data_IF_854380526558
#
_entry.id   IF_854380526558
#
_cell.length_a   1.000
_cell.length_b   1.000
_cell.length_c   1.000
_cell.angle_alpha   90.00
_cell.angle_beta   90.00
_cell.angle_gamma   90.00
#
_symmetry.space_group_name_H-M   'P 1'
#
loop_
_entity.id
_entity.type
_entity.pdbx_description
1 polymer ?
#
# COMPACT_ATOMS: atom_id res chain seq x y z
N UNK A 1 -1.45 24.20 9.94
CA UNK A 1 -0.90 23.07 8.71
C UNK A 1 -3.17 22.80 8.61
N UNK A 2 -3.07 22.92 7.39
CA UNK A 2 -4.45 22.63 7.06
C UNK A 2 -4.33 21.16 6.09
N UNK A 3 -5.22 20.37 6.84
CA UNK A 3 -5.23 18.97 6.85
C UNK A 3 -6.61 18.28 6.50
N UNK A 4 -6.70 17.22 5.38
CA UNK A 4 -7.40 16.61 5.21
C UNK A 4 -7.99 15.24 5.38
N UNK A 5 -8.49 14.74 6.10
CA UNK A 5 -8.95 13.22 6.41
C UNK A 5 -9.60 12.63 5.88
N UNK A 6 -9.36 11.04 5.12
CA UNK A 6 -10.23 10.42 4.48
C UNK A 6 -10.20 9.08 4.96
N UNK A 7 -11.40 8.36 5.63
CA UNK A 7 -11.92 6.92 6.54
C UNK A 7 -13.18 6.39 6.04
N UNK A 8 -13.01 5.45 5.82
CA UNK A 8 -14.37 4.54 5.54
C UNK A 8 -15.11 4.95 7.26
N UNK A 9 -14.61 4.92 7.97
CA UNK A 9 -14.74 4.37 9.76
C UNK A 9 -14.79 5.76 10.14
N UNK A 10 -16.50 6.14 10.48
CA UNK A 10 -16.48 7.33 11.06
C UNK A 10 -16.05 7.77 12.71
N UNK A 11 -16.15 7.08 13.40
CA UNK A 11 -15.87 6.95 15.02
C UNK A 11 -14.08 7.36 14.59
N UNK A 12 -13.39 6.52 14.35
CA UNK A 12 -12.20 6.49 13.37
C UNK A 12 -11.80 8.20 13.06
N UNK A 13 -12.15 8.44 12.14
CA UNK A 13 -11.92 9.99 11.66
C UNK A 13 -12.49 11.08 12.71
N UNK A 14 -13.43 11.29 13.35
CA UNK A 14 -13.93 12.14 14.53
C UNK A 14 -12.48 11.91 15.60
N UNK A 15 -12.10 10.76 15.93
CA UNK A 15 -10.85 10.98 17.03
C UNK A 15 -9.79 11.19 16.29
N UNK A 16 -9.38 11.04 15.06
CA UNK A 16 -8.03 11.50 14.97
C UNK A 16 -8.37 12.77 14.34
N UNK A 17 -9.33 13.19 14.08
CA UNK A 17 -9.65 14.63 13.62
C UNK A 17 -9.28 15.40 15.45
N UNK A 18 -9.65 15.15 16.61
CA UNK A 18 -10.25 15.58 17.42
C UNK A 18 -8.49 15.74 18.22
N UNK A 19 -7.63 14.53 17.68
CA UNK A 19 -6.34 14.40 18.30
C UNK A 19 -5.42 15.51 17.49
N UNK A 20 -5.45 15.45 16.28
CA UNK A 20 -4.58 16.08 15.49
C UNK A 20 -4.86 17.84 15.58
N UNK A 21 -6.01 17.96 15.98
CA UNK A 21 -6.13 19.40 16.28
C UNK A 21 -5.46 20.21 17.69
N UNK A 22 -5.72 18.93 18.41
CA UNK A 22 -4.67 19.00 19.93
C UNK A 22 -3.35 19.82 19.83
N UNK A 23 -2.52 18.66 18.69
CA UNK A 23 -1.76 18.67 18.13
C UNK A 23 -1.28 20.08 16.76
N UNK A 24 -2.13 20.94 17.25
CA UNK A 24 -2.04 22.62 16.15
C UNK A 24 -2.32 22.12 14.47
N UNK A 25 -3.23 21.15 14.27
CA UNK A 25 -3.38 20.56 12.84
C UNK A 25 -4.66 21.80 12.66
N UNK A 26 -5.30 21.98 11.70
CA UNK A 26 -6.44 22.77 11.40
C UNK A 26 -7.13 21.70 10.17
N UNK A 27 -8.41 20.56 10.45
CA UNK A 27 -9.10 19.99 9.67
C UNK A 27 -9.93 20.46 9.06
N UNK A 28 -9.38 20.54 7.23
CA UNK A 28 -10.28 21.78 6.69
C UNK A 28 -11.14 20.51 6.19
N UNK A 29 -11.41 19.62 5.72
CA UNK A 29 -12.46 18.48 5.41
C UNK A 29 -12.14 16.95 5.92
N UNK A 30 -13.11 15.96 5.73
CA UNK A 30 -13.23 15.09 6.18
C UNK A 30 -13.94 14.43 5.09
N UNK A 31 -13.82 13.20 4.33
CA UNK A 31 -14.44 12.15 3.45
C UNK A 31 -14.41 10.71 3.90
N UNK A 32 -15.47 10.24 3.20
CA UNK A 32 -15.62 8.37 3.71
C UNK A 32 -15.46 7.62 2.57
N UNK A 33 -14.42 8.06 1.33
CA UNK A 33 -14.28 7.85 0.06
C UNK A 33 -13.15 8.45 -0.29
N UNK A 34 -12.35 7.45 -1.30
CA UNK A 34 -11.16 8.26 -2.00
C UNK A 34 -11.87 8.94 -3.27
N UNK A 35 -13.15 8.88 -3.41
CA UNK A 35 -13.92 9.73 -4.84
C UNK A 35 -14.21 11.84 -4.09
N UNK A 36 -14.51 11.41 -3.12
CA UNK A 36 -14.95 12.36 -2.15
C UNK A 36 -13.67 13.08 -1.50
N UNK A 37 -12.70 12.16 -1.23
CA UNK A 37 -11.55 13.05 -1.07
C UNK A 37 -10.96 13.92 -2.04
N UNK A 38 -10.68 13.23 -2.88
CA UNK A 38 -10.07 13.62 -4.44
C UNK A 38 -10.72 15.36 -4.22
N UNK A 39 -12.50 15.31 -4.64
CA UNK A 39 -12.92 16.63 -4.78
C UNK A 39 -13.00 17.24 -4.02
N UNK A 40 -12.80 17.05 -2.29
CA UNK A 40 -12.51 18.31 -1.23
C UNK A 40 -11.02 18.31 -1.05
N UNK A 41 -10.15 17.67 -2.09
CA UNK A 41 -8.47 18.29 -2.14
C UNK A 41 -8.78 19.69 -3.00
N UNK A 42 -9.65 19.39 -3.67
CA UNK A 42 -9.72 20.78 -5.20
C UNK A 42 -10.21 21.68 -4.07
N UNK A 43 -11.37 21.32 -3.60
CA UNK A 43 -12.23 22.61 -3.03
C UNK A 43 -11.25 23.16 -1.80
N UNK A 44 -10.69 22.49 -0.98
CA UNK A 44 -9.98 23.10 0.17
C UNK A 44 -8.69 23.76 0.44
N UNK A 45 -8.03 22.73 -0.95
CA UNK A 45 -6.21 23.22 -1.15
C UNK A 45 -5.37 22.58 0.11
N UNK A 46 -5.81 21.42 0.93
CA UNK A 46 -5.19 21.12 2.39
C UNK A 46 -3.70 21.41 1.29
N UNK A 47 -2.23 21.36 2.87
CA UNK A 47 -0.98 21.05 2.81
C UNK A 47 -0.89 19.86 3.14
N UNK A 48 -2.06 18.83 3.66
CA UNK A 48 -1.67 17.38 3.84
C UNK A 48 -3.14 16.60 3.45
N UNK A 49 -2.97 15.58 3.38
CA UNK A 49 -4.15 14.54 3.28
C UNK A 49 -3.72 12.91 3.60
N UNK A 50 -4.33 12.77 5.09
CA UNK A 50 -4.37 11.61 5.28
C UNK A 50 -5.33 10.73 4.50
N UNK A 51 -4.57 9.58 4.07
CA UNK A 51 -6.20 8.51 3.45
C UNK A 51 -5.46 7.03 3.91
N UNK A 52 -6.80 6.72 4.11
CA UNK A 52 -6.94 5.37 4.90
C UNK A 52 -7.24 4.80 3.35
N UNK A 53 -6.28 3.08 3.39
CA UNK A 53 -6.04 2.50 1.86
C UNK A 53 -7.71 1.80 1.57
N UNK A 54 -8.37 0.99 2.69
CA UNK A 54 -9.22 0.58 2.41
C UNK A 54 -10.89 1.42 2.54
N UNK A 55 -11.41 2.07 1.33
CA UNK A 55 -12.61 3.05 1.39
C UNK A 55 -13.51 2.35 -0.05
N UNK A 56 -14.61 2.49 -0.06
CA UNK A 56 -15.72 2.32 -0.61
C UNK A 56 -15.43 2.96 -2.05
N UNK A 57 -16.12 2.68 -2.95
CA UNK A 57 -15.90 3.64 -4.61
C UNK A 57 -14.11 3.47 -4.78
N UNK A 58 -13.68 4.38 -4.21
CA UNK A 58 -12.38 4.42 -4.76
C UNK A 58 -11.38 4.25 -2.97
N UNK A 59 -10.24 3.65 -3.44
CA UNK A 59 -9.55 3.19 -2.08
C UNK A 59 -8.46 4.39 -1.88
N UNK A 60 -7.73 4.41 -0.90
CA UNK A 60 -7.04 5.12 -0.96
C UNK A 60 -5.48 5.44 -1.54
N UNK A 61 -5.17 4.16 -2.30
CA UNK A 61 -3.92 4.18 -3.25
C UNK A 61 -4.58 4.66 -4.33
N UNK A 62 -5.67 4.29 -4.87
CA UNK A 62 -6.25 5.01 -6.44
C UNK A 62 -6.82 6.35 -6.14
N UNK A 63 -6.98 7.07 -4.66
CA UNK A 63 -7.43 8.62 -4.21
C UNK A 63 -6.12 9.03 -4.63
N UNK A 64 -4.82 8.44 -4.11
CA UNK A 64 -3.19 8.93 -4.23
C UNK A 64 -3.09 9.37 -5.47
N UNK A 65 -3.16 8.30 -6.36
CA UNK A 65 -2.33 8.48 -7.85
C UNK A 65 -3.44 9.31 -8.76
N UNK A 66 -4.56 9.61 -8.04
CA UNK A 66 -5.33 10.54 -9.09
C UNK A 66 -5.03 11.69 -8.95
N UNK A 67 -4.76 12.02 -7.48
CA UNK A 67 -4.28 13.26 -6.79
C UNK A 67 -3.25 13.44 -7.37
N UNK A 68 -1.63 12.98 -7.59
CA UNK A 68 -0.71 13.10 -8.36
C UNK A 68 -1.13 13.14 -9.35
N UNK A 69 -1.99 13.01 -10.40
CA UNK A 69 -2.36 13.11 -11.63
C UNK A 69 -2.98 14.50 -12.06
N UNK A 70 -3.79 14.95 -11.15
CA UNK A 70 -4.59 16.20 -11.14
C UNK A 70 -3.25 17.20 -10.54
N UNK A 71 -2.12 16.62 -10.16
CA UNK A 71 -0.95 17.67 -10.28
C UNK A 71 -0.91 18.33 -8.60
N UNK A 72 -1.41 17.54 -7.37
CA UNK A 72 -1.53 18.24 -5.89
C UNK A 72 0.29 17.52 -5.43
N UNK A 73 0.51 18.86 -4.86
CA UNK A 73 2.17 18.58 -4.47
C UNK A 73 1.84 18.71 -3.04
N UNK A 74 0.96 18.64 -2.51
CA UNK A 74 1.24 18.72 -1.00
C UNK A 74 1.11 17.17 -0.45
N UNK A 75 1.63 17.07 0.61
CA UNK A 75 2.25 15.57 1.38
C UNK A 75 0.55 14.82 1.59
N UNK A 76 0.97 13.63 0.92
CA UNK A 76 -0.16 12.77 0.88
C UNK A 76 0.74 11.11 2.01
N UNK A 77 -0.42 11.12 3.01
CA UNK A 77 0.43 10.03 3.87
C UNK A 77 -0.84 8.61 4.02
N UNK A 78 -0.50 8.15 4.15
CA UNK A 78 -1.19 6.76 4.24
C UNK A 78 -1.45 6.49 5.82
N UNK A 79 -2.61 5.91 5.76
CA UNK A 79 -2.64 5.40 7.80
C UNK A 79 -3.56 4.33 7.49
N UNK A 80 -3.20 2.93 7.96
CA UNK A 80 -4.31 2.06 7.38
C UNK A 80 -3.81 1.11 8.45
N UNK A 81 -4.94 0.01 8.47
CA UNK A 81 -4.03 -1.39 9.60
C UNK A 81 -3.67 -2.29 8.62
N UNK A 82 -3.27 -2.07 7.31
CA UNK A 82 -2.47 -3.26 6.20
C UNK A 82 -0.67 -2.69 6.48
N UNK A 83 -0.17 -3.75 6.58
CA UNK A 83 1.41 -3.54 6.90
C UNK A 83 2.21 -4.39 5.87
N UNK A 84 1.47 -4.99 5.05
CA UNK A 84 2.21 -6.17 3.88
C UNK A 84 2.80 -4.90 2.72
N UNK A 85 4.21 -5.44 2.49
CA UNK A 85 5.29 -4.95 1.82
C UNK A 85 4.81 -4.49 0.50
N UNK A 86 4.18 -5.31 -0.18
CA UNK A 86 3.25 -4.83 -1.77
C UNK A 86 2.70 -3.83 -1.30
N UNK A 87 1.21 -3.29 -0.52
CA UNK A 87 0.95 -2.29 -0.43
C UNK A 87 1.42 -1.03 -0.15
N UNK A 88 2.29 -1.47 0.77
CA UNK A 88 3.07 -0.08 0.91
C UNK A 88 4.14 0.32 -0.63
N UNK A 89 4.38 -0.37 -1.05
CA UNK A 89 5.52 -0.37 -2.64
C UNK A 89 4.08 -0.15 -3.51
N UNK A 90 2.81 -0.45 -3.70
CA UNK A 90 1.83 0.29 -4.07
C UNK A 90 1.73 1.57 -4.04
N UNK A 91 1.42 1.60 -2.66
CA UNK A 91 1.15 3.16 -2.03
C UNK A 91 2.53 3.95 -2.13
N UNK A 92 3.60 3.82 -2.49
CA UNK A 92 4.90 4.66 -2.97
C UNK A 92 4.60 5.44 -4.52
N UNK A 93 4.05 3.67 -5.29
CA UNK A 93 4.50 3.97 -6.37
C UNK A 93 3.40 4.70 -7.19
N UNK A 94 2.05 5.07 -5.86
CA UNK A 94 1.23 5.96 -6.43
C UNK A 94 1.06 7.17 -6.24
N UNK A 95 2.78 7.41 -5.49
CA UNK A 95 3.27 9.07 -4.97
C UNK A 95 2.91 9.45 -3.46
N UNK A 96 2.52 8.33 -2.63
CA UNK A 96 2.56 8.65 -1.20
C UNK A 96 3.83 8.88 -1.06
N UNK A 97 3.90 9.72 0.28
CA UNK A 97 4.63 10.12 1.01
C UNK A 97 5.51 9.66 2.14
N UNK A 98 4.13 9.22 2.70
CA UNK A 98 4.55 8.58 3.95
C UNK A 98 3.43 7.70 4.34
N UNK A 99 3.71 6.34 5.23
CA UNK A 99 2.97 5.63 5.59
C UNK A 99 3.14 4.98 6.68
N UNK A 100 2.25 4.94 7.83
CA UNK A 100 1.84 4.64 9.01
C UNK A 100 0.20 3.54 9.67
N UNK A 101 0.91 2.66 10.29
CA UNK A 101 -0.30 2.09 10.94
C UNK A 101 -1.06 2.70 11.91
N UNK A 102 -1.92 2.58 11.43
CA UNK A 102 -3.18 2.89 12.44
C UNK A 102 -2.97 3.04 14.14
N UNK A 103 -2.02 2.19 14.48
CA UNK A 103 -1.62 1.53 15.81
C UNK A 103 -0.89 3.18 15.96
N UNK A 104 -0.38 3.80 15.17
CA UNK A 104 0.61 4.77 15.79
C UNK A 104 0.04 5.80 16.70
N UNK A 105 0.51 6.75 17.47
CA UNK A 105 0.06 7.55 18.53
C UNK A 105 -0.42 8.67 17.93
N UNK A 106 -1.72 9.25 18.08
CA UNK A 106 -1.63 10.55 17.31
C UNK A 106 -0.74 12.04 17.50
N UNK A 107 0.14 12.16 18.47
CA UNK A 107 0.84 13.22 18.75
C UNK A 107 2.68 12.60 18.00
N UNK A 108 2.76 11.15 18.11
CA UNK A 108 3.61 10.28 16.85
C UNK A 108 3.11 10.90 15.62
N UNK A 109 2.15 10.56 15.28
CA UNK A 109 1.74 11.12 13.88
C UNK A 109 1.96 12.42 14.07
N UNK A 110 1.52 13.39 14.18
CA UNK A 110 1.79 14.54 14.21
C UNK A 110 3.27 14.94 14.36
N UNK A 111 3.75 14.08 14.97
CA UNK A 111 5.25 15.04 14.73
C UNK A 111 5.95 14.62 13.87
N UNK A 112 5.65 13.26 12.94
CA UNK A 112 6.30 13.32 11.42
C UNK A 112 5.88 13.68 10.79
N UNK A 113 4.48 14.04 10.86
CA UNK A 113 3.91 14.90 9.35
C UNK A 113 4.84 16.22 9.67
N UNK A 114 4.50 17.12 10.94
CA UNK A 114 5.19 18.08 10.69
C UNK A 114 6.72 18.31 10.54
N UNK A 115 7.41 16.90 10.33
CA UNK A 115 8.56 16.66 10.65
C UNK A 115 8.74 16.69 8.92
N UNK A 116 7.41 15.60 8.40
CA UNK A 116 7.99 15.88 6.79
C UNK A 116 7.59 17.13 5.56
N UNK A 117 6.69 17.68 6.19
CA UNK A 117 6.51 19.09 5.67
C UNK A 117 7.42 20.07 5.43
N UNK A 118 8.36 20.47 6.55
CA UNK A 118 9.50 20.92 6.86
C UNK A 118 10.88 20.35 6.04
N UNK A 119 10.77 19.42 6.08
CA UNK A 119 11.85 18.50 4.91
C UNK A 119 11.07 17.75 4.01
N UNK A 120 10.41 18.03 2.67
CA UNK A 120 9.92 17.32 1.96
C UNK A 120 11.06 16.31 1.56
N UNK A 121 12.38 16.38 1.37
CA UNK A 121 13.20 15.45 0.84
C UNK A 121 13.61 14.81 1.94
N UNK A 122 13.41 14.35 2.94
CA UNK A 122 13.53 13.80 4.03
C UNK A 122 12.56 12.76 4.27
N UNK A 123 11.98 11.75 2.67
CA UNK A 123 10.88 11.46 2.48
C UNK A 123 11.59 10.03 3.52
N UNK A 124 11.42 9.59 4.55
CA UNK A 124 11.11 8.30 5.15
C UNK A 124 10.79 7.53 5.08
N UNK A 125 9.90 7.21 4.42
CA UNK A 125 8.81 6.62 3.31
C UNK A 125 10.01 5.66 2.21
N UNK A 126 10.15 4.80 3.08
CA UNK A 126 11.48 3.96 2.27
C UNK A 126 10.46 2.57 2.02
N UNK A 127 9.33 2.19 1.33
CA UNK A 127 9.23 0.79 1.30
C UNK A 127 10.00 -0.33 1.78
N UNK A 128 9.68 -1.22 2.09
CA UNK A 128 10.54 -2.42 2.30
C UNK A 128 10.70 -3.32 0.89
N UNK A 129 11.85 -3.39 0.21
CA UNK A 129 12.43 -4.13 -0.91
C UNK A 129 11.28 -5.15 -0.72
N UNK A 130 10.43 -5.12 -1.71
CA UNK A 130 9.46 -6.70 -2.48
C UNK A 130 10.52 -7.23 -3.68
N UNK A 131 10.56 -8.29 -3.29
CA UNK A 131 11.57 -9.25 -4.39
C UNK A 131 11.03 -9.08 -5.76
N UNK A 132 11.58 -8.90 -7.14
CA UNK A 132 10.66 -8.78 -8.26
C UNK A 132 10.86 -10.45 -8.63
N UNK A 133 9.40 -10.62 -9.52
CA UNK A 133 9.60 -11.81 -10.16
C UNK A 133 9.88 -11.61 -11.51
N UNK A 134 10.40 -12.66 -11.91
CA UNK A 134 10.51 -12.39 -13.68
C UNK A 134 8.89 -13.08 -14.52
N UNK A 135 8.57 -12.40 -15.72
CA UNK A 135 7.42 -12.83 -15.83
C UNK A 135 7.44 -14.59 -16.13
N UNK A 136 8.19 -15.25 -16.30
CA UNK A 136 7.89 -16.68 -16.24
C UNK A 136 8.53 -17.47 -14.73
N UNK A 137 8.76 -16.67 -13.83
CA UNK A 137 8.81 -16.94 -12.33
C UNK A 137 7.13 -16.88 -12.30
N UNK A 138 6.46 -15.85 -12.23
CA UNK A 138 5.34 -15.27 -11.86
C UNK A 138 4.09 -16.11 -12.68
N UNK A 139 4.08 -16.89 -14.06
CA UNK A 139 3.40 -17.62 -14.53
C UNK A 139 3.34 -19.35 -14.00
N UNK A 140 4.94 -19.32 -13.34
CA UNK A 140 4.88 -20.75 -12.31
C UNK A 140 4.45 -20.27 -11.11
N UNK A 141 4.55 -19.37 -10.18
CA UNK A 141 3.78 -19.17 -9.45
C UNK A 141 2.23 -19.16 -9.20
N UNK A 142 1.85 -18.41 -10.49
CA UNK A 142 0.01 -18.59 -11.09
C UNK A 142 -0.05 -19.64 -10.84
N UNK A 143 0.81 -20.70 -11.78
CA UNK A 143 0.38 -22.34 -11.42
C UNK A 143 0.63 -23.29 -10.43
N UNK A 144 1.24 -22.76 -9.94
CA UNK A 144 1.37 -23.70 -8.46
C UNK A 144 -0.05 -23.36 -7.50
N UNK A 145 -0.18 -22.00 -7.41
CA UNK A 145 -1.72 -21.44 -6.86
C UNK A 145 -2.54 -22.29 -7.31
N UNK A 146 -2.78 -22.79 -8.40
CA UNK A 146 -3.52 -23.55 -9.18
C UNK A 146 -3.20 -25.26 -8.47
N UNK A 147 -2.61 -25.43 -8.04
CA UNK A 147 -2.37 -26.98 -7.59
C UNK A 147 -1.47 -27.63 -7.87
N UNK A 148 -1.19 -27.41 -9.19
CA UNK A 148 -0.67 -28.13 -10.57
C UNK A 148 0.79 -28.81 -9.44
N UNK A 149 1.66 -29.52 -10.61
CA UNK A 149 2.56 -30.08 -10.19
C UNK A 149 3.70 -29.96 -10.73
N UNK A 150 5.16 -30.04 -10.82
CA UNK A 150 5.99 -29.91 -11.69
C UNK A 150 6.08 -30.55 -12.87
N UNK A 151 5.31 -31.45 -13.52
CA UNK A 151 4.98 -32.14 -14.42
C UNK A 151 4.04 -30.91 -15.30
N UNK A 152 2.70 -31.24 -14.60
CA UNK A 152 1.93 -30.44 -15.35
C UNK A 152 2.17 -28.76 -15.37
N UNK A 153 2.84 -28.02 -14.94
CA UNK A 153 3.29 -26.71 -15.24
C UNK A 153 4.49 -27.20 -16.46
N UNK A 154 4.71 -27.73 -16.55
CA UNK A 154 5.63 -28.47 -17.71
C UNK A 154 5.35 -28.45 -18.85
N UNK A 155 4.18 -29.19 -19.08
CA UNK A 155 3.61 -29.60 -20.37
C UNK A 155 2.62 -28.62 -20.69
N UNK A 156 2.13 -27.47 -19.29
CA UNK A 156 1.38 -26.11 -19.92
C UNK A 156 2.30 -24.91 -21.09
N UNK A 157 3.46 -24.77 -20.14
CA UNK A 157 4.84 -23.67 -19.81
C UNK A 157 5.94 -24.53 -21.44
N UNK A 158 5.41 -25.37 -21.65
CA UNK A 158 6.33 -26.18 -22.89
C UNK A 158 7.88 -26.41 -21.97
N UNK A 159 8.16 -26.74 -20.82
CA UNK A 159 9.62 -27.06 -20.40
C UNK A 159 8.94 -28.50 -19.67
N UNK A 160 10.69 -28.78 -19.46
CA UNK A 160 11.05 -30.00 -18.75
C UNK A 160 10.98 -29.87 -17.37
N UNK A 161 10.18 -30.86 -16.77
CA UNK A 161 9.69 -31.18 -14.99
C UNK A 161 11.08 -30.28 -14.09
N UNK A 162 11.97 -30.65 -14.81
CA UNK A 162 13.55 -30.23 -13.95
C UNK A 162 13.71 -28.82 -13.69
N UNK A 163 13.35 -28.21 -15.38
CA UNK A 163 12.99 -26.91 -15.48
C UNK A 163 12.28 -25.72 -14.42
N UNK A 164 11.20 -26.53 -14.41
CA UNK A 164 10.23 -26.21 -13.54
C UNK A 164 10.32 -26.18 -12.13
N UNK A 165 11.55 -26.85 -11.65
CA UNK A 165 11.47 -27.00 -10.20
C UNK A 165 12.55 -26.50 -9.90
N UNK A 166 13.66 -25.88 -10.82
CA UNK A 166 14.55 -24.99 -10.75
C UNK A 166 13.74 -23.52 -10.79
N UNK A 167 13.46 -23.02 -10.99
CA UNK A 167 11.53 -21.90 -11.16
C UNK A 167 11.41 -21.92 -9.73
N UNK A 168 10.56 -23.45 -9.36
CA UNK A 168 10.65 -22.97 -8.34
C UNK A 168 10.92 -22.83 -6.94
N UNK A 169 12.62 -23.94 -6.97
CA UNK A 169 13.87 -23.44 -6.17
C UNK A 169 13.91 -21.96 -5.95
N UNK A 170 14.09 -21.26 -7.28
CA UNK A 170 14.31 -19.90 -6.88
C UNK A 170 13.13 -19.20 -6.91
N UNK A 171 12.11 -19.13 -6.93
CA UNK A 171 10.77 -18.92 -6.96
C UNK A 171 10.66 -18.93 -5.16
N UNK A 172 10.93 -19.72 -4.06
CA UNK A 172 11.01 -19.79 -3.12
C UNK A 172 12.36 -19.56 -2.39
N UNK A 173 13.18 -19.13 -2.55
CA UNK A 173 14.53 -18.37 -2.59
C UNK A 173 13.72 -17.12 -2.25
N UNK A 174 13.53 -16.24 -3.39
CA UNK A 174 13.11 -15.01 -3.83
C UNK A 174 11.83 -14.66 -2.44
N UNK A 175 10.96 -15.77 -2.48
CA UNK A 175 9.75 -15.56 -1.47
C UNK A 175 9.69 -15.65 0.13
N UNK A 176 11.36 -15.76 0.38
CA UNK A 176 12.10 -16.61 1.37
C UNK A 176 10.70 -17.50 2.13
N UNK A 177 10.71 -18.53 1.11
CA UNK A 177 9.51 -19.72 1.79
C UNK A 177 10.35 -21.03 1.33
N UNK A 178 10.22 -21.93 2.27
CA UNK A 178 10.56 -23.38 2.70
C UNK A 178 10.25 -23.70 1.77
N UNK A 179 8.75 -24.07 1.34
CA UNK A 179 7.68 -25.29 1.04
C UNK A 179 6.64 -24.21 0.13
N UNK A 180 5.69 -25.04 -0.26
CA UNK A 180 4.76 -25.00 -1.23
C UNK A 180 3.68 -23.83 -0.09
N UNK A 181 3.36 -23.77 0.92
CA UNK A 181 2.19 -23.28 1.74
C UNK A 181 3.09 -22.02 2.04
N UNK A 182 3.99 -21.87 2.53
CA UNK A 182 4.58 -20.72 2.49
C UNK A 182 5.03 -19.96 1.63
N UNK A 183 5.35 -20.37 0.60
CA UNK A 183 5.49 -19.64 -0.96
C UNK A 183 4.09 -19.05 -1.35
N UNK A 184 2.95 -19.46 -1.04
CA UNK A 184 1.63 -18.83 -1.54
C UNK A 184 0.93 -18.58 -0.54
N UNK A 185 1.21 -18.43 1.03
CA UNK A 185 0.98 -17.05 1.37
C UNK A 185 2.21 -16.08 1.63
N UNK A 186 3.53 -16.09 1.59
CA UNK A 186 4.09 -14.99 1.26
C UNK A 186 3.83 -14.20 0.27
N UNK A 187 3.77 -14.98 -1.42
CA UNK A 187 2.67 -14.20 -2.71
C UNK A 187 1.84 -13.79 -2.40
N UNK A 188 1.04 -14.20 -1.33
CA UNK A 188 -0.11 -13.23 -0.81
C UNK A 188 0.17 -12.17 -0.51
N UNK A 189 0.75 -11.99 0.77
CA UNK A 189 1.19 -11.11 1.83
C UNK A 189 2.39 -9.76 0.78
N UNK A 190 2.75 -10.55 -0.15
CA UNK A 190 4.12 -9.31 -1.47
C UNK A 190 3.06 -9.02 -2.34
N UNK A 191 1.36 -9.19 -2.68
CA UNK A 191 0.91 -9.20 -3.71
C UNK A 191 1.15 -9.61 -5.23
N UNK A 192 1.43 -10.81 -4.69
CA UNK A 192 1.93 -11.55 -6.53
C UNK A 192 0.66 -12.22 -6.56
N UNK A 193 -0.23 -12.39 -5.84
CA UNK A 193 -1.36 -13.12 -5.32
C UNK A 193 -2.86 -12.49 -5.41
N UNK A 194 -3.70 -12.71 -5.51
CA UNK A 194 -4.96 -12.12 -5.26
C UNK A 194 -5.51 -13.27 -3.85
N UNK A 195 -5.62 -12.19 -3.19
CA UNK A 195 -6.42 -12.56 -1.78
C UNK A 195 -7.48 -13.82 -1.65
N UNK A 196 -8.09 -14.70 -1.16
CA UNK A 196 -8.92 -15.67 -1.89
C UNK A 196 -10.14 -14.67 -1.68
#
# INVERSE_FOLDING_TARGET
MRLLIADDHPLFRIGLRAALEKEGFTVVGEAGDGLEAVRLVEIYEPEVVILDIRMPNMDGIEACAELRRKGYQGLVVMLTTFTEAAIQNKAASAGANAYFSKEVSPAELARRIQRLTANPDDSTFTPPPVPSLTPREQEVLDLLAKGLTAREMGEILGLKPDTVRDYLKRLYGKLDAGNRIEALEQARRLGFLDSP
#
